data_IF_758052414479
#
_entry.id   IF_758052414479
#
_cell.length_a   1.000
_cell.length_b   1.000
_cell.length_c   1.000
_cell.angle_alpha   90.00
_cell.angle_beta   90.00
_cell.angle_gamma   90.00
#
_symmetry.space_group_name_H-M   'P 1'
#
loop_
_entity.id
_entity.type
_entity.pdbx_description
1 polymer ?
#
# COMPACT_ATOMS: atom_id res chain seq x y z
N UNK A 1 -24.53 6.49 24.89
CA UNK A 1 -23.77 7.82 24.68
C UNK A 1 -24.54 8.33 22.93
N UNK A 2 -24.83 9.18 22.92
CA UNK A 2 -25.73 9.58 21.59
C UNK A 2 -24.77 9.94 20.47
N UNK A 3 -24.82 9.38 19.46
CA UNK A 3 -23.63 9.67 18.64
C UNK A 3 -23.71 11.38 18.65
N UNK A 4 -22.03 12.10 18.08
CA UNK A 4 -22.30 13.13 17.45
C UNK A 4 -22.76 12.87 15.83
N UNK A 5 -23.56 13.85 15.56
CA UNK A 5 -23.98 14.50 14.06
C UNK A 5 -22.81 13.89 13.12
N UNK A 6 -21.20 14.23 13.53
CA UNK A 6 -20.39 14.55 12.48
C UNK A 6 -19.53 12.89 12.91
N UNK A 7 -19.66 11.73 13.72
CA UNK A 7 -19.38 10.76 13.72
C UNK A 7 -20.21 10.06 13.07
N UNK A 8 -21.28 10.25 13.07
CA UNK A 8 -22.34 9.59 12.18
C UNK A 8 -22.05 9.79 10.80
N UNK A 9 -21.46 11.05 10.53
CA UNK A 9 -21.13 11.00 9.30
C UNK A 9 -19.75 10.38 8.61
N UNK A 10 -18.50 10.35 9.45
CA UNK A 10 -17.64 9.62 9.22
C UNK A 10 -17.82 8.33 9.01
N UNK A 11 -18.26 7.58 10.16
CA UNK A 11 -18.86 6.50 10.35
C UNK A 11 -19.80 6.12 9.06
N UNK A 12 -20.25 6.91 8.16
CA UNK A 12 -21.52 6.33 7.12
C UNK A 12 -20.02 6.45 5.81
N UNK A 13 -18.97 7.90 5.76
CA UNK A 13 -18.13 7.68 4.88
C UNK A 13 -17.32 6.82 5.23
N UNK A 14 -16.92 5.76 6.13
CA UNK A 14 -15.80 4.75 5.96
C UNK A 14 -16.84 3.74 5.50
N UNK A 15 -17.61 3.47 6.06
CA UNK A 15 -18.64 1.92 5.43
C UNK A 15 -18.79 2.19 4.18
N UNK A 16 -18.57 3.51 3.47
CA UNK A 16 -19.38 3.53 2.28
C UNK A 16 -17.80 3.19 1.25
N UNK A 17 -16.82 3.69 2.14
CA UNK A 17 -14.97 3.15 1.69
C UNK A 17 -15.14 1.50 1.65
N UNK A 18 -15.37 1.46 2.49
CA UNK A 18 -15.20 0.06 2.76
C UNK A 18 -15.62 -0.83 1.62
N UNK A 19 -17.38 -0.68 1.26
CA UNK A 19 -18.18 -1.55 0.61
C UNK A 19 -17.81 -0.81 -1.26
N UNK A 20 -16.98 0.31 -1.18
CA UNK A 20 -16.56 0.64 -2.28
C UNK A 20 -16.00 -0.30 -3.44
N UNK A 21 -15.26 -1.46 -3.36
CA UNK A 21 -14.89 -2.48 -3.99
C UNK A 21 -15.84 -3.30 -4.39
N UNK A 22 -16.54 -3.90 -3.28
CA UNK A 22 -18.02 -4.40 -3.85
C UNK A 22 -18.39 -4.04 -4.36
N UNK A 23 -19.21 -2.56 -4.40
CA UNK A 23 -19.88 -1.83 -5.75
C UNK A 23 -19.42 -1.80 -6.76
N UNK A 24 -17.79 -1.53 -6.98
CA UNK A 24 -17.05 -1.60 -8.09
C UNK A 24 -17.23 -2.75 -9.30
N UNK A 25 -17.10 -3.89 -7.91
CA UNK A 25 -17.28 -5.15 -8.78
C UNK A 25 -18.57 -5.79 -9.16
N UNK A 26 -19.96 -5.01 -8.55
CA UNK A 26 -21.12 -5.23 -9.20
C UNK A 26 -21.43 -4.61 -10.34
N UNK A 27 -20.31 -3.30 -10.66
CA UNK A 27 -20.42 -2.56 -11.75
C UNK A 27 -19.89 -3.10 -12.94
N UNK A 28 -19.35 -4.63 -13.02
CA UNK A 28 -18.57 -5.22 -13.51
C UNK A 28 -17.74 -4.64 -14.68
N UNK A 29 -17.55 -3.90 -14.41
CA UNK A 29 -16.15 -3.01 -15.21
C UNK A 29 -14.69 -3.18 -14.32
N UNK A 30 -13.53 -3.97 -15.12
CA UNK A 30 -12.19 -4.10 -14.51
C UNK A 30 -11.39 -2.82 -13.97
N UNK A 31 -11.69 -1.92 -14.87
CA UNK A 31 -11.52 -0.03 -14.57
C UNK A 31 -12.02 0.70 -13.58
N UNK A 32 -13.00 0.55 -12.94
CA UNK A 32 -13.49 0.96 -11.90
C UNK A 32 -12.99 0.30 -10.72
N UNK A 33 -12.69 -1.26 -10.91
CA UNK A 33 -12.05 -1.79 -9.81
C UNK A 33 -10.69 -1.64 -9.39
N UNK A 34 -10.07 -1.07 -10.61
CA UNK A 34 -8.67 -0.86 -10.58
C UNK A 34 -8.36 0.46 -10.11
N UNK A 35 -9.06 1.61 -10.59
CA UNK A 35 -9.45 2.92 -10.43
C UNK A 35 -9.66 3.12 -8.70
N UNK A 36 -10.49 2.25 -8.21
CA UNK A 36 -11.02 2.12 -6.77
C UNK A 36 -9.72 2.49 -6.05
N UNK A 37 -8.99 0.42 -6.28
CA UNK A 37 -8.19 -0.32 -5.09
C UNK A 37 -6.71 0.99 -5.26
N UNK A 38 -6.32 1.49 -6.48
CA UNK A 38 -5.44 2.35 -6.35
C UNK A 38 -5.79 3.49 -5.34
N UNK A 39 -7.00 4.29 -5.41
CA UNK A 39 -7.41 5.67 -4.59
C UNK A 39 -7.44 4.53 -2.96
N UNK A 40 -7.61 3.47 -3.11
CA UNK A 40 -7.80 2.74 -1.37
C UNK A 40 -6.43 2.75 -0.75
N UNK A 41 -5.71 1.85 -1.46
CA UNK A 41 -3.69 1.58 -1.45
C UNK A 41 -3.14 3.15 -0.94
N UNK A 42 -3.87 4.34 -1.51
CA UNK A 42 -2.86 5.73 -1.59
C UNK A 42 -3.76 6.18 0.02
N UNK A 43 -4.35 6.34 0.05
CA UNK A 43 -5.66 6.45 1.17
C UNK A 43 -5.27 6.32 2.39
N UNK A 44 -4.61 4.63 2.39
CA UNK A 44 -4.40 3.47 3.25
C UNK A 44 -2.96 4.68 3.74
N UNK A 45 -2.20 4.40 2.54
CA UNK A 45 -0.61 5.30 2.72
C UNK A 45 -0.51 6.44 3.44
N UNK A 46 -1.37 6.78 3.01
CA UNK A 46 -1.49 8.71 3.58
C UNK A 46 -2.22 8.24 4.93
N UNK A 47 -3.65 8.02 5.56
CA UNK A 47 -3.56 7.49 6.94
C UNK A 47 -2.42 7.04 7.42
N UNK A 48 -1.70 5.86 7.24
CA UNK A 48 -0.42 5.43 8.27
C UNK A 48 0.57 6.89 8.32
N UNK A 49 0.93 6.89 7.19
CA UNK A 49 1.96 8.41 7.52
C UNK A 49 1.47 9.65 8.58
N UNK A 50 0.08 9.65 8.56
CA UNK A 50 -0.94 10.59 9.21
C UNK A 50 -1.00 10.08 10.75
N UNK A 51 -0.48 8.88 11.08
CA UNK A 51 -0.56 8.05 12.12
C UNK A 51 0.53 8.02 12.81
N UNK A 52 1.91 7.61 11.91
CA UNK A 52 3.04 7.63 12.42
C UNK A 52 3.51 8.70 12.99
N UNK A 53 3.39 9.96 11.90
CA UNK A 53 3.96 11.64 12.47
C UNK A 53 2.93 12.46 13.23
N UNK A 54 1.84 12.06 12.79
CA UNK A 54 0.96 13.07 13.80
C UNK A 54 0.30 12.39 14.88
N UNK A 55 -0.18 11.41 15.21
CA UNK A 55 -0.39 10.54 16.61
C UNK A 55 0.85 9.74 17.36
N UNK A 56 1.97 8.95 16.20
CA UNK A 56 2.78 7.91 16.83
C UNK A 56 3.86 8.94 17.43
N UNK A 57 4.12 10.58 16.78
CA UNK A 57 5.21 11.28 17.53
C UNK A 57 6.46 10.59 16.73
N UNK A 58 7.04 9.36 16.03
CA UNK A 58 7.83 8.74 15.52
C UNK A 58 8.39 8.95 13.78
N UNK A 59 9.47 9.66 14.96
CA UNK A 59 9.70 10.19 13.47
C UNK A 59 10.79 9.36 12.61
N UNK A 60 11.19 8.23 13.03
CA UNK A 60 11.67 7.24 12.32
C UNK A 60 11.14 6.72 11.11
N UNK A 61 11.47 7.18 9.94
CA UNK A 61 10.74 6.94 8.13
C UNK A 61 11.78 5.86 7.99
N UNK A 62 12.93 5.51 8.32
CA UNK A 62 13.72 5.11 7.85
C UNK A 62 13.60 3.47 7.81
N UNK A 63 13.02 2.62 9.06
CA UNK A 63 12.85 1.38 8.59
C UNK A 63 11.15 1.20 8.05
N UNK A 64 10.27 2.13 8.14
CA UNK A 64 9.39 2.56 7.10
C UNK A 64 9.28 2.23 5.89
N UNK A 65 10.30 3.03 5.44
CA UNK A 65 11.23 3.37 4.13
C UNK A 65 11.28 1.70 3.42
N UNK A 66 12.27 1.36 4.60
CA UNK A 66 12.88 -0.22 3.92
C UNK A 66 12.09 -0.60 3.66
N UNK A 67 11.42 -1.37 4.77
CA UNK A 67 10.00 -1.86 4.43
C UNK A 67 9.24 -1.23 3.23
N UNK A 68 8.74 -0.60 3.26
CA UNK A 68 7.81 -0.05 1.85
C UNK A 68 8.77 -0.67 0.41
N UNK A 69 10.02 -0.21 0.64
CA UNK A 69 10.88 -0.61 -0.92
C UNK A 69 10.83 -2.21 -0.64
N UNK A 70 11.30 -3.01 0.10
CA UNK A 70 11.17 -4.21 0.22
C UNK A 70 9.66 -4.87 -0.33
N UNK A 71 8.68 -4.33 -0.13
CA UNK A 71 7.39 -4.93 -0.24
C UNK A 71 6.80 -4.23 -1.56
N UNK A 72 6.56 -3.16 -2.10
CA UNK A 72 7.00 -3.00 -3.36
C UNK A 72 7.75 -3.96 -4.28
N UNK A 73 9.30 -4.16 -4.13
CA UNK A 73 9.95 -5.26 -5.10
C UNK A 73 9.46 -6.38 -5.02
N UNK A 74 8.99 -6.84 -4.32
CA UNK A 74 8.39 -8.21 -4.09
C UNK A 74 6.60 -7.80 -4.83
N UNK A 75 5.94 -6.73 -4.66
CA UNK A 75 4.56 -6.75 -5.11
C UNK A 75 4.73 -6.52 -6.43
N UNK A 76 5.73 -5.90 -6.95
CA UNK A 76 5.88 -5.42 -8.72
C UNK A 76 6.61 -6.89 -9.28
N UNK A 77 7.06 -7.54 -8.65
CA UNK A 77 7.65 -8.89 -8.91
C UNK A 77 6.77 -9.75 -9.03
N UNK A 78 5.81 -10.15 -7.94
CA UNK A 78 4.72 -10.70 -7.85
C UNK A 78 3.25 -10.79 -9.35
N UNK A 79 3.35 -9.25 -9.59
CA UNK A 79 2.51 -9.05 -10.61
C UNK A 79 3.49 -9.40 -11.98
N UNK A 80 4.48 -9.10 -12.49
CA UNK A 80 5.05 -9.52 -13.38
C UNK A 80 5.08 -11.03 -13.81
N UNK A 81 5.40 -11.70 -12.23
CA UNK A 81 5.00 -13.22 -12.67
C UNK A 81 4.13 -14.11 -12.59
N UNK A 82 3.24 -12.89 -12.46
CA UNK A 82 1.86 -14.04 -12.79
C UNK A 82 0.90 -13.20 -14.23
N UNK A 83 0.72 -11.98 -14.50
CA UNK A 83 0.26 -11.22 -14.78
C UNK A 83 1.06 -11.46 -16.15
N UNK A 84 2.08 -10.60 -16.42
CA UNK A 84 3.09 -10.74 -17.94
C UNK A 84 3.57 -12.21 -18.04
N UNK A 85 3.45 -13.35 -17.06
CA UNK A 85 3.88 -14.41 -17.39
C UNK A 85 5.62 -14.71 -17.27
N UNK A 86 6.22 -13.82 -16.18
CA UNK A 86 7.48 -13.85 -16.02
C UNK A 86 8.11 -14.98 -15.36
N UNK A 87 7.88 -16.46 -15.52
CA UNK A 87 8.49 -17.30 -15.04
C UNK A 87 9.96 -17.31 -13.43
N UNK A 88 10.74 -16.55 -13.91
CA UNK A 88 11.59 -16.64 -13.22
C UNK A 88 11.50 -15.73 -11.94
N UNK A 89 10.50 -14.83 -12.20
CA UNK A 89 10.44 -13.85 -10.73
C UNK A 89 9.10 -14.74 -9.94
N UNK A 90 8.74 -15.97 -10.39
CA UNK A 90 7.88 -16.64 -9.35
C UNK A 90 8.61 -17.41 -8.04
N UNK A 91 10.03 -17.19 -8.51
CA UNK A 91 11.16 -17.93 -7.00
C UNK A 91 11.23 -16.46 -5.91
N UNK A 92 10.76 -17.35 -5.40
CA UNK A 92 10.84 -16.45 -3.54
C UNK A 92 11.94 -15.94 -3.05
N UNK A 93 12.90 -16.67 -3.90
CA UNK A 93 14.41 -16.32 -3.69
C UNK A 93 14.80 -15.09 -4.57
N UNK A 94 14.59 -15.02 -5.50
CA UNK A 94 14.86 -13.97 -6.17
C UNK A 94 14.07 -12.59 -6.27
N UNK A 95 12.98 -12.78 -5.74
CA UNK A 95 11.94 -11.64 -5.25
C UNK A 95 12.77 -11.54 -3.75
N UNK A 96 13.33 -12.19 -2.87
CA UNK A 96 13.71 -11.78 -1.88
C UNK A 96 15.26 -10.75 -2.20
N UNK A 97 16.29 -11.43 -2.93
CA UNK A 97 17.67 -11.00 -3.61
C UNK A 97 16.79 -9.61 -4.04
N UNK A 98 15.81 -9.09 -4.97
CA UNK A 98 15.47 -8.04 -5.49
C UNK A 98 14.99 -7.31 -4.37
N UNK A 99 14.10 -7.73 -3.37
CA UNK A 99 14.21 -6.83 -1.94
C UNK A 99 15.67 -6.41 -1.34
N UNK A 100 16.26 -7.26 -0.98
CA UNK A 100 17.30 -7.15 -0.44
C UNK A 100 18.23 -5.41 -1.14
N UNK A 101 18.47 -6.04 -2.87
CA UNK A 101 18.75 -5.14 -3.78
C UNK A 101 18.71 -3.51 -3.37
N UNK A 102 16.71 -3.66 -3.32
CA UNK A 102 16.62 -2.19 -3.86
C UNK A 102 16.47 -1.74 -1.80
N UNK A 103 16.49 -2.25 -0.72
CA UNK A 103 16.58 -1.56 0.30
C UNK A 103 18.14 -0.99 0.19
N UNK A 104 19.08 -2.19 -0.49
CA UNK A 104 20.60 -1.56 -0.25
C UNK A 104 20.44 -0.53 -0.91
N UNK A 105 20.07 -0.13 -2.02
CA UNK A 105 20.50 0.93 -2.95
C UNK A 105 20.16 1.88 -2.47
N UNK A 106 18.69 2.00 -1.31
CA UNK A 106 18.15 2.95 -0.93
C UNK A 106 18.78 3.76 0.41
N UNK A 107 19.44 2.18 0.92
CA UNK A 107 20.33 2.48 1.98
C UNK A 107 21.51 3.19 1.49
N UNK A 108 21.83 2.92 0.47
CA UNK A 108 23.51 3.77 0.26
C UNK A 108 23.33 4.91 -0.11
N UNK A 109 21.97 5.86 -0.99
CA UNK A 109 21.42 6.44 -1.11
C UNK A 109 21.03 7.20 0.38
N UNK A 110 20.84 6.74 0.79
CA UNK A 110 20.66 7.61 2.59
C UNK A 110 21.40 7.92 3.00
N UNK A 111 22.62 6.96 3.50
CA UNK A 111 23.82 6.76 4.44
C UNK A 111 25.07 7.59 3.67
N UNK A 112 24.94 8.14 2.22
CA UNK A 112 26.02 8.78 1.41
C UNK A 112 25.54 10.47 2.00
N UNK A 113 24.22 10.75 2.53
CA UNK A 113 23.97 12.18 3.11
C UNK A 113 24.29 12.57 4.23
#
# INVERSE_FOLDING_TARGET
MRPSPRALINTGLLIALALAPWIASWLGDSYYTGVISRVLILAIAALSLNLLIGYGGMVSFGHAAYIGVGAYMVGIGAFHAFEDGMEWMQNGYIQLLAALFGSALIALVIGAI
#
